data_IF_722048314047
#
_entry.id   IF_722048314047
#
_cell.length_a   1.000
_cell.length_b   1.000
_cell.length_c   1.000
_cell.angle_alpha   90.00
_cell.angle_beta   90.00
_cell.angle_gamma   90.00
#
_symmetry.space_group_name_H-M   'P 1'
#
loop_
_entity.id
_entity.type
_entity.pdbx_description
1 polymer ?
#
# COMPACT_ATOMS: atom_id res chain seq x y z
N UNK A 1 4.00 -2.80 18.13
CA UNK A 1 4.47 -2.31 16.95
C UNK A 1 3.73 -1.62 16.24
N UNK A 2 4.15 -0.10 15.71
CA UNK A 2 2.93 0.71 15.45
C UNK A 2 3.27 0.65 13.84
N UNK A 3 1.99 -0.46 13.22
CA UNK A 3 1.72 -1.05 12.00
C UNK A 3 0.91 0.76 11.26
N UNK A 4 1.46 0.70 9.85
CA UNK A 4 0.44 2.31 9.42
C UNK A 4 -0.33 1.78 8.73
N UNK A 5 -1.88 2.56 8.97
CA UNK A 5 -3.33 2.16 8.63
C UNK A 5 -2.65 2.41 7.19
N UNK A 6 -3.04 1.82 6.14
CA UNK A 6 -3.30 3.13 4.75
C UNK A 6 -5.02 2.49 3.98
N UNK A 7 -6.13 3.09 3.42
CA UNK A 7 -7.09 2.67 3.31
C UNK A 7 -7.31 2.98 1.92
N UNK A 8 -7.39 2.11 0.58
CA UNK A 8 -7.47 2.52 -0.42
C UNK A 8 -8.70 1.96 -1.33
N UNK A 9 -8.88 2.52 -2.35
CA UNK A 9 -10.41 2.25 -3.43
C UNK A 9 -9.92 0.57 -4.12
N UNK A 10 -10.83 -0.24 -4.16
CA UNK A 10 -10.06 -1.72 -4.76
C UNK A 10 -11.24 -1.95 -5.80
N UNK A 11 -11.12 -2.57 -7.13
CA UNK A 11 -11.61 -2.93 -7.96
C UNK A 11 -11.73 -4.85 -7.38
N UNK A 12 -13.45 -5.19 -7.66
CA UNK A 12 -13.29 -6.91 -6.98
C UNK A 12 -13.66 -6.97 -8.19
N UNK A 13 -12.66 -8.00 -8.50
CA UNK A 13 -12.66 -9.15 -9.87
C UNK A 13 -12.85 -10.67 -9.41
N UNK A 14 -13.97 -11.46 -9.80
CA UNK A 14 -14.55 -12.86 -9.63
C UNK A 14 -13.13 -13.53 -10.61
N UNK A 15 -12.63 -14.49 -9.92
CA UNK A 15 -11.73 -15.73 -10.16
C UNK A 15 -10.35 -14.89 -10.41
N UNK A 16 -9.80 -14.06 -9.49
CA UNK A 16 -8.59 -13.53 -9.24
C UNK A 16 -7.77 -14.97 -8.74
N UNK A 17 -6.38 -15.03 -9.61
CA UNK A 17 -5.72 -15.74 -8.75
C UNK A 17 -4.98 -15.70 -7.71
N UNK A 18 -4.69 -14.57 -7.38
CA UNK A 18 -3.99 -13.58 -6.18
C UNK A 18 -4.52 -13.29 -5.35
N UNK A 19 -4.69 -13.03 -4.49
CA UNK A 19 -5.77 -12.55 -3.05
C UNK A 19 -6.01 -10.84 -2.84
N UNK A 20 -5.44 -10.74 -3.42
CA UNK A 20 -5.47 -8.75 -3.63
C UNK A 20 -3.84 -8.70 -4.61
N UNK A 21 -3.84 -7.22 -5.71
CA UNK A 21 -2.79 -6.70 -6.81
C UNK A 21 -2.98 -5.49 -6.18
N UNK A 22 -1.26 -5.16 -5.83
CA UNK A 22 -0.91 -3.94 -4.79
C UNK A 22 -0.47 -3.32 -6.71
N UNK A 23 -1.23 -2.28 -6.61
CA UNK A 23 -0.75 -1.88 -8.55
C UNK A 23 0.04 -0.45 -8.32
N UNK A 24 0.77 -0.02 -9.55
CA UNK A 24 1.38 1.03 -9.22
C UNK A 24 0.46 2.87 -8.59
N UNK A 25 -0.31 2.75 -8.73
CA UNK A 25 -1.97 3.69 -8.20
C UNK A 25 -1.63 3.61 -6.86
N UNK A 26 -1.80 2.76 -6.47
CA UNK A 26 -1.91 2.19 -4.73
C UNK A 26 -0.15 2.68 -4.27
N UNK A 27 0.40 2.16 -4.97
CA UNK A 27 1.83 2.70 -4.49
C UNK A 27 2.75 3.74 -4.17
N UNK A 28 2.13 4.36 -5.72
CA UNK A 28 2.57 5.91 -5.27
C UNK A 28 1.50 7.15 -4.54
N UNK A 29 0.22 6.48 -4.78
CA UNK A 29 -0.50 7.20 -3.46
C UNK A 29 0.17 7.33 -2.08
N UNK A 30 0.95 5.73 -1.75
CA UNK A 30 0.51 5.99 -0.12
C UNK A 30 2.24 5.97 -0.08
N UNK A 31 2.90 6.11 -1.22
CA UNK A 31 4.61 6.70 -1.13
C UNK A 31 5.48 5.04 -1.08
N UNK A 32 4.75 4.31 -0.81
CA UNK A 32 5.11 2.75 -0.90
C UNK A 32 6.40 2.61 -1.68
N UNK A 33 7.90 2.05 -0.68
CA UNK A 33 8.75 1.76 -1.70
C UNK A 33 9.70 0.21 -1.42
N UNK A 34 9.75 -0.68 -2.48
CA UNK A 34 10.01 -1.44 -2.74
C UNK A 34 11.37 -1.85 -2.14
N UNK A 35 12.33 -2.73 -1.15
CA UNK A 35 13.87 -2.54 -0.61
C UNK A 35 13.61 -3.72 -1.52
N UNK A 36 14.03 -3.82 -2.77
CA UNK A 36 14.65 -4.85 -3.01
C UNK A 36 16.10 -5.64 -2.64
N UNK A 37 16.55 -5.00 -1.92
CA UNK A 37 18.51 -5.57 -1.10
C UNK A 37 18.14 -5.99 0.13
N UNK A 38 16.85 -5.90 0.87
CA UNK A 38 16.78 -6.75 1.98
C UNK A 38 15.47 -7.05 2.30
N UNK A 39 14.62 -7.16 0.96
CA UNK A 39 13.17 -7.80 1.07
C UNK A 39 11.56 -7.30 1.78
N UNK A 40 11.98 -5.82 2.16
CA UNK A 40 11.46 -4.89 2.63
C UNK A 40 10.40 -3.66 2.18
N UNK A 41 9.34 -3.69 2.91
CA UNK A 41 8.05 -2.28 1.76
C UNK A 41 8.10 -1.55 3.02
N UNK A 42 9.02 -0.41 2.66
CA UNK A 42 8.97 0.80 3.54
C UNK A 42 7.59 1.98 3.31
N UNK A 43 7.07 2.48 4.28
CA UNK A 43 5.85 3.97 4.25
C UNK A 43 5.93 4.19 5.42
N UNK A 44 6.65 6.10 4.26
CA UNK A 44 6.06 7.00 5.99
C UNK A 44 5.05 7.54 6.24
N UNK A 45 4.36 7.15 7.63
CA UNK A 45 3.45 7.21 8.60
C UNK A 45 2.77 8.21 8.16
N UNK A 46 3.72 9.27 8.33
CA UNK A 46 3.17 10.84 7.93
C UNK A 46 2.37 10.86 6.68
N UNK A 47 2.16 10.09 5.49
CA UNK A 47 1.44 10.12 4.10
C UNK A 47 0.25 9.88 4.62
N UNK A 48 -0.17 8.56 5.84
CA UNK A 48 -1.13 7.97 6.26
C UNK A 48 -1.85 8.87 6.99
N UNK A 49 -1.44 9.75 7.84
CA UNK A 49 -2.17 10.92 8.64
C UNK A 49 -2.51 12.04 7.73
N UNK A 50 -1.96 12.79 7.02
CA UNK A 50 -2.21 13.64 5.85
C UNK A 50 -3.75 13.13 5.24
N UNK A 51 -3.81 12.47 5.37
CA UNK A 51 -4.98 11.44 4.07
C UNK A 51 -6.69 11.63 5.07
N UNK A 52 -6.52 11.55 6.77
CA UNK A 52 -7.75 11.63 7.34
C UNK A 52 -8.32 12.48 7.97
N UNK A 53 -8.29 13.68 6.95
CA UNK A 53 -8.84 15.57 6.87
C UNK A 53 -10.09 15.47 6.22
#
# INVERSE_FOLDING_TARGET
>A
MNDVLLSDEFLVVPGLSEEAIIGAATMQKWRIKLNFEHDTVEVDPKVAKMQLK
#
